data_IF_425560762813
#
_entry.id   IF_425560762813
#
_cell.length_a   1.000
_cell.length_b   1.000
_cell.length_c   1.000
_cell.angle_alpha   90.00
_cell.angle_beta   90.00
_cell.angle_gamma   90.00
#
_symmetry.space_group_name_H-M   'P 1'
#
loop_
_entity.id
_entity.type
_entity.pdbx_description
1 polymer ?
#
# COMPACT_ATOMS: atom_id res chain seq x y z
N UNK A 1 3.68 15.64 -0.41
CA UNK A 1 3.09 14.72 -1.42
C UNK A 1 2.50 13.81 -0.92
N UNK A 2 1.48 13.72 -2.24
CA UNK A 2 0.33 12.36 -1.58
C UNK A 2 0.97 11.16 -2.56
N UNK A 3 1.21 10.52 -1.32
CA UNK A 3 1.67 8.90 -1.32
C UNK A 3 0.09 8.04 -1.89
N UNK A 4 0.51 7.38 -3.09
CA UNK A 4 -0.50 6.55 -3.97
C UNK A 4 -0.67 5.20 -2.79
N UNK A 5 -0.13 4.81 -2.42
CA UNK A 5 -0.15 3.44 -1.49
C UNK A 5 0.09 4.06 -0.25
N UNK A 6 -0.92 4.79 0.40
CA UNK A 6 -1.02 5.30 1.61
C UNK A 6 -0.89 3.59 2.77
N UNK A 7 0.17 3.46 3.59
CA UNK A 7 0.44 2.39 4.38
C UNK A 7 -0.09 2.83 5.94
N UNK A 8 -0.77 1.82 6.70
CA UNK A 8 -1.13 2.41 8.08
C UNK A 8 -0.28 2.82 8.59
N UNK A 9 -0.46 4.14 9.40
CA UNK A 9 0.69 4.53 10.75
C UNK A 9 0.35 3.57 11.96
N UNK A 10 1.28 4.04 12.51
CA UNK A 10 1.49 2.91 14.13
C UNK A 10 0.42 3.00 14.28
N UNK A 11 0.07 4.40 15.07
CA UNK A 11 -0.73 4.90 15.82
C UNK A 11 -2.26 4.18 15.75
N UNK A 12 -2.57 3.66 14.39
CA UNK A 12 -3.78 3.58 13.98
C UNK A 12 -3.90 1.95 13.85
N UNK A 13 -2.81 1.05 14.58
CA UNK A 13 -2.97 -0.27 14.48
C UNK A 13 -3.64 -0.64 15.96
N UNK A 14 -4.95 -0.85 15.98
CA UNK A 14 -5.58 -1.36 17.08
C UNK A 14 -5.58 -3.05 17.19
N UNK A 15 -5.92 -3.65 16.14
CA UNK A 15 -5.77 -4.68 16.54
C UNK A 15 -4.56 -5.68 16.39
N UNK A 16 -4.17 -6.78 16.90
CA UNK A 16 -3.08 -7.52 17.34
C UNK A 16 -2.74 -7.81 15.70
N UNK A 17 -3.34 -8.52 14.84
CA UNK A 17 -2.77 -8.67 13.65
C UNK A 17 -2.36 -7.48 12.70
N UNK A 18 -2.89 -6.76 12.90
CA UNK A 18 -2.46 -5.21 12.20
C UNK A 18 -1.23 -4.88 12.60
N UNK A 19 -0.98 -5.24 14.11
CA UNK A 19 1.28 -5.24 14.40
C UNK A 19 1.87 -5.90 13.58
N UNK A 20 1.51 -7.03 12.77
CA UNK A 20 2.39 -8.08 11.97
C UNK A 20 2.43 -7.53 10.72
N UNK A 21 1.81 -6.20 10.24
CA UNK A 21 2.26 -5.93 9.34
C UNK A 21 3.13 -3.96 9.43
N UNK A 22 3.25 -4.20 10.97
CA UNK A 22 4.21 -2.62 11.07
C UNK A 22 5.70 -2.63 10.53
N UNK A 23 6.62 -4.08 10.43
CA UNK A 23 8.19 -3.63 9.96
C UNK A 23 7.83 -3.48 8.70
N UNK A 24 6.59 -3.91 7.70
CA UNK A 24 6.77 -4.12 6.52
C UNK A 24 6.28 -2.68 5.86
N UNK A 25 5.58 -2.09 6.81
CA UNK A 25 5.13 -1.05 6.59
C UNK A 25 6.10 0.42 7.09
N UNK A 26 6.79 0.01 7.91
CA UNK A 26 7.81 1.06 8.14
C UNK A 26 8.71 0.74 7.20
N UNK A 27 9.33 -0.27 6.49
CA UNK A 27 10.25 -0.56 5.89
C UNK A 27 9.71 0.36 4.10
N UNK A 28 8.46 0.29 3.84
CA UNK A 28 8.11 0.63 2.91
C UNK A 28 7.99 2.23 2.83
N UNK A 29 7.56 2.64 4.10
CA UNK A 29 7.32 4.01 4.03
C UNK A 29 8.65 4.75 4.08
N UNK A 30 10.09 4.04 4.48
CA UNK A 30 11.35 4.72 4.94
C UNK A 30 12.29 4.70 3.49
N UNK A 31 12.10 3.26 2.99
CA UNK A 31 13.04 3.07 1.93
C UNK A 31 12.48 2.86 0.62
N UNK A 32 11.32 1.54 0.31
CA UNK A 32 11.04 1.10 -0.90
C UNK A 32 9.92 1.96 -1.37
N UNK A 33 9.10 2.66 -1.03
CA UNK A 33 8.51 3.83 -1.57
C UNK A 33 9.22 4.66 -2.24
N UNK A 34 10.33 5.14 -2.23
CA UNK A 34 11.06 5.83 -3.10
C UNK A 34 12.33 5.25 -4.48
N UNK A 35 12.03 3.96 -4.74
CA UNK A 35 12.69 3.61 -5.04
C UNK A 35 11.64 2.84 -6.70
N UNK A 36 11.97 2.73 -8.07
CA UNK A 36 11.78 2.33 -9.28
C UNK A 36 11.63 1.21 -8.63
N UNK A 37 10.33 0.35 -9.50
CA UNK A 37 10.11 -1.05 -9.51
C UNK A 37 11.08 -1.99 -9.57
N UNK A 38 11.89 -1.40 -11.04
CA UNK A 38 13.00 -1.74 -11.53
C UNK A 38 14.30 -2.26 -11.40
N UNK A 39 14.23 -1.40 -9.90
CA UNK A 39 15.64 -1.11 -8.86
C UNK A 39 15.37 -2.95 -7.47
N UNK A 40 13.80 -3.37 -8.08
CA UNK A 40 14.04 -4.14 -7.01
C UNK A 40 14.00 -5.84 -8.21
N UNK A 41 14.92 -7.03 -7.23
CA UNK A 41 14.46 -8.53 -7.38
C UNK A 41 13.01 -8.41 -8.49
N UNK A 42 13.41 -9.39 -9.63
CA UNK A 42 12.08 -9.93 -10.08
C UNK A 42 11.25 -10.77 -9.10
N UNK A 43 10.01 -10.78 -8.93
CA UNK A 43 9.37 -11.21 -7.89
C UNK A 43 9.60 -11.13 -6.00
N UNK A 44 9.49 -10.16 -6.19
CA UNK A 44 10.19 -9.65 -4.55
C UNK A 44 8.19 -9.61 -4.07
N UNK A 45 8.21 -9.41 -2.90
CA UNK A 45 6.88 -9.61 -2.27
C UNK A 45 6.57 -8.70 -1.14
N UNK A 46 5.53 -7.68 -0.77
CA UNK A 46 5.63 -6.71 0.08
C UNK A 46 3.58 -7.13 0.95
N UNK A 47 3.69 -7.81 1.98
CA UNK A 47 2.76 -7.36 2.80
C UNK A 47 2.59 -6.18 3.32
N UNK A 48 1.68 -5.73 3.04
CA UNK A 48 1.26 -4.41 2.71
C UNK A 48 -0.17 -4.09 4.29
N UNK A 49 -0.49 -3.11 4.77
CA UNK A 49 -1.88 -2.77 5.42
C UNK A 49 -1.62 -1.44 4.81
N UNK A 50 -2.58 -1.05 4.44
CA UNK A 50 -3.15 -0.03 3.47
C UNK A 50 -4.51 0.86 4.27
N UNK A 51 -4.34 1.91 4.36
CA UNK A 51 -5.66 2.60 4.52
C UNK A 51 -6.72 2.38 2.94
N UNK A 52 -7.62 2.72 3.02
CA UNK A 52 -9.27 2.68 1.35
C UNK A 52 -8.34 4.09 0.40
N UNK A 53 -7.85 3.50 -0.17
CA UNK A 53 -7.36 4.98 -1.17
C UNK A 53 -8.52 6.25 -1.63
N UNK A 54 -9.95 4.98 -1.82
CA UNK A 54 -11.25 6.38 -1.81
C UNK A 54 -11.06 7.61 -0.86
N UNK A 55 -10.61 7.54 0.54
CA UNK A 55 -10.07 8.32 1.76
C UNK A 55 -9.53 9.77 0.93
N UNK A 56 -8.37 9.18 0.71
CA UNK A 56 -7.36 10.61 -0.51
C UNK A 56 -7.69 10.92 -1.80
N UNK A 57 -8.71 10.08 -2.37
CA UNK A 57 -9.29 10.39 -3.75
C UNK A 57 -9.22 12.09 -4.08
N UNK A 58 -8.77 12.43 -4.85
CA UNK A 58 -9.14 14.11 -5.11
C UNK A 58 -10.16 14.30 -5.49
N UNK A 59 -10.80 15.64 -5.71
CA UNK A 59 -12.08 16.06 -5.72
C UNK A 59 -11.92 16.24 -7.68
N UNK A 60 -11.00 16.26 -7.79
CA UNK A 60 -10.77 16.75 -9.61
C UNK A 60 -9.78 15.72 -9.88
N UNK A 61 -9.55 15.38 -11.08
CA UNK A 61 -8.91 14.75 -11.74
C UNK A 61 -7.07 15.88 -11.89
N UNK A 62 -6.25 15.08 -11.10
CA UNK A 62 -4.88 15.85 -11.20
C UNK A 62 -3.77 15.28 -12.23
N UNK A 63 -3.11 16.09 -12.56
CA UNK A 63 -1.81 15.69 -13.60
C UNK A 63 -1.00 15.36 -12.56
N UNK A 64 -0.07 13.83 -13.06
CA UNK A 64 0.87 13.26 -11.82
C UNK A 64 1.65 14.35 -11.58
N UNK A 65 2.14 14.33 -10.58
CA UNK A 65 3.63 15.57 -10.13
C UNK A 65 4.40 14.49 -10.59
N UNK A 66 5.48 15.12 -11.23
CA UNK A 66 7.36 14.51 -11.47
C UNK A 66 7.90 14.55 -10.17
N UNK A 67 8.13 13.52 -9.87
CA UNK A 67 8.77 13.62 -8.35
C UNK A 67 10.09 13.05 -8.85
N UNK A 68 10.98 14.10 -8.84
CA UNK A 68 11.98 13.93 -9.53
C UNK A 68 12.94 13.14 -8.58
N UNK A 69 13.47 11.84 -9.25
CA UNK A 69 14.08 10.58 -8.45
C UNK A 69 14.91 11.14 -7.36
N UNK A 70 14.55 11.43 -6.02
CA UNK A 70 15.79 11.32 -5.34
C UNK A 70 16.74 10.25 -5.50
N UNK A 71 17.93 10.40 -5.84
CA UNK A 71 18.78 9.67 -5.84
C UNK A 71 18.49 8.83 -4.22
N UNK A 72 18.09 7.94 -4.37
CA UNK A 72 17.77 6.70 -3.12
C UNK A 72 19.58 5.76 -3.14
N UNK A 73 19.91 6.22 -2.14
CA UNK A 73 21.03 4.77 -1.73
C UNK A 73 20.91 3.56 -2.26
N UNK A 74 21.63 2.87 -3.23
CA UNK A 74 21.63 1.25 -3.25
C UNK A 74 20.36 0.63 -2.83
N UNK A 75 19.21 -0.01 -2.92
CA UNK A 75 18.52 -0.65 -2.20
C UNK A 75 19.36 -2.18 -1.92
N UNK A 76 18.86 -2.33 -0.12
CA UNK A 76 19.92 -3.38 0.19
C UNK A 76 18.72 -4.46 0.14
N UNK A 77 18.74 -5.46 -0.53
CA UNK A 77 18.08 -6.62 -1.15
C UNK A 77 17.89 -7.78 0.35
N UNK A 78 18.73 -7.95 0.99
CA UNK A 78 18.69 -8.93 2.54
C UNK A 78 18.21 -8.20 3.12
N UNK A 79 18.02 -6.83 3.47
CA UNK A 79 17.18 -6.22 4.45
C UNK A 79 15.77 -6.42 4.06
N UNK A 80 15.24 -7.26 2.79
CA UNK A 80 13.58 -6.60 1.95
C UNK A 80 13.12 -7.31 3.38
N UNK A 81 12.00 -6.80 3.76
CA UNK A 81 10.76 -8.08 4.78
C UNK A 81 10.59 -9.28 3.51
N UNK A 82 10.39 -10.05 4.75
CA UNK A 82 10.03 -11.37 4.36
C UNK A 82 8.16 -11.38 4.34
N UNK A 83 7.57 -11.50 3.36
CA UNK A 83 5.97 -11.44 2.95
C UNK A 83 5.37 -12.51 4.37
N UNK A 84 4.28 -11.86 4.31
CA UNK A 84 3.66 -12.60 5.66
C UNK A 84 2.70 -13.11 5.45
N UNK A 85 2.03 -14.60 5.97
CA UNK A 85 1.29 -15.48 5.75
C UNK A 85 -0.03 -15.47 5.95
N UNK A 86 -0.23 -13.42 7.21
CA UNK A 86 -1.46 -13.18 7.73
C UNK A 86 -2.48 -12.95 6.46
N UNK A 87 -2.01 -12.43 4.85
CA UNK A 87 -2.59 -11.72 3.98
C UNK A 87 -3.62 -13.30 3.94
N UNK A 88 -3.25 -14.41 3.78
CA UNK A 88 -4.31 -15.14 3.75
C UNK A 88 -4.95 -15.67 4.50
N UNK A 89 -4.95 -15.63 5.69
CA UNK A 89 -5.74 -15.84 7.30
C UNK A 89 -7.16 -15.40 6.23
N UNK A 90 -8.00 -16.04 6.54
CA UNK A 90 -9.93 -16.27 6.48
C UNK A 90 -10.09 -15.67 7.20
N UNK A 91 -9.74 -14.85 8.91
CA UNK A 91 -10.48 -14.81 9.48
C UNK A 91 -9.54 -12.91 9.71
N UNK A 92 -8.61 -12.88 9.29
CA UNK A 92 -8.06 -11.24 8.83
C UNK A 92 -9.17 -10.83 7.54
N UNK A 93 -9.13 -11.69 7.16
CA UNK A 93 -9.33 -10.93 5.41
C UNK A 93 -10.83 -10.73 5.89
N UNK A 94 -12.29 -11.54 6.36
CA UNK A 94 -13.28 -11.34 7.44
C UNK A 94 -13.64 -10.01 7.77
N UNK A 95 -12.67 -10.01 8.95
CA UNK A 95 -12.54 -8.88 10.01
C UNK A 95 -12.09 -7.59 9.03
N UNK A 96 -11.50 -7.39 8.10
CA UNK A 96 -11.04 -6.51 7.16
C UNK A 96 -12.57 -6.19 6.41
N UNK A 97 -12.67 -7.24 5.52
CA UNK A 97 -14.08 -6.73 5.09
C UNK A 97 -15.30 -6.47 5.98
N UNK A 98 -15.54 -6.74 7.25
CA UNK A 98 -16.04 -6.17 7.75
C UNK A 98 -16.35 -4.80 8.65
N UNK A 99 -14.87 -4.40 8.80
CA UNK A 99 -14.85 -3.00 9.08
C UNK A 99 -14.60 -2.02 7.64
N UNK A 100 -14.82 -2.60 6.40
CA UNK A 100 -15.22 -1.96 5.09
C UNK A 100 -15.94 -0.82 5.10
N UNK A 101 -15.69 0.21 4.60
CA UNK A 101 -16.03 1.85 4.43
C UNK A 101 -17.30 1.63 3.27
N UNK A 102 -18.56 1.69 3.86
CA UNK A 102 -19.44 1.60 2.79
C UNK A 102 -19.14 3.24 1.40
N UNK A 103 -19.56 3.35 0.04
CA UNK A 103 -19.98 4.22 -0.47
C UNK A 103 -20.91 5.35 -0.05
N UNK A 104 -21.81 4.93 1.30
CA UNK A 104 -22.84 6.03 1.36
C UNK A 104 -22.14 6.38 2.61
N UNK A 105 -21.55 5.41 3.70
CA UNK A 105 -20.54 6.24 4.88
C UNK A 105 -19.66 7.19 4.64
N UNK A 106 -18.95 6.61 3.79
CA UNK A 106 -18.11 7.71 2.90
C UNK A 106 -18.52 8.74 2.43
N UNK A 107 -19.44 9.00 1.35
CA UNK A 107 -20.30 10.38 1.16
C UNK A 107 -20.78 10.79 2.41
N UNK A 108 -21.37 10.34 3.09
CA UNK A 108 -22.04 11.14 4.36
C UNK A 108 -20.49 11.67 5.12
N UNK A 109 -19.25 11.04 5.32
CA UNK A 109 -18.34 11.10 6.18
C UNK A 109 -17.70 12.69 5.26
N UNK A 110 -17.28 12.95 3.80
CA UNK A 110 -17.07 13.76 3.38
C UNK A 110 -18.35 15.03 3.47
N UNK A 111 -19.50 14.57 3.11
CA UNK A 111 -20.50 15.53 3.41
C UNK A 111 -20.54 16.37 4.64
N UNK A 112 -20.24 15.77 5.90
CA UNK A 112 -19.66 16.18 7.20
C UNK A 112 -18.83 16.55 7.63
N UNK A 113 -17.46 16.53 6.88
CA UNK A 113 -16.56 17.56 7.49
C UNK A 113 -16.25 18.72 5.87
N UNK A 114 -15.91 19.62 6.54
CA UNK A 114 -14.91 20.62 5.51
C UNK A 114 -14.05 19.99 4.91
N UNK A 115 -13.00 19.27 5.95
CA UNK A 115 -11.73 18.63 5.56
C UNK A 115 -11.91 17.33 4.75
N UNK A 116 -11.21 16.77 3.88
CA UNK A 116 -10.93 15.34 3.57
C UNK A 116 -10.61 14.18 4.58
N UNK A 117 -11.34 13.24 4.31
CA UNK A 117 -11.26 12.33 5.53
C UNK A 117 -10.01 11.43 5.81
N UNK A 118 -9.22 12.12 6.30
CA UNK A 118 -7.77 11.17 6.43
C UNK A 118 -7.69 10.01 6.59
N UNK A 119 -8.28 9.56 7.66
CA UNK A 119 -8.62 7.81 8.20
C UNK A 119 -10.00 7.04 8.22
N UNK A 120 -10.05 5.94 8.60
CA UNK A 120 -10.58 5.28 8.35
C UNK A 120 -10.28 4.03 9.52
N UNK A 121 -11.93 3.53 9.90
CA UNK A 121 -11.19 1.82 10.25
C UNK A 121 -11.34 0.97 9.74
N UNK A 122 -11.69 1.19 8.31
CA UNK A 122 -11.25 0.17 7.42
C UNK A 122 -9.99 -0.15 6.88
N UNK A 123 -9.02 -0.72 7.80
CA UNK A 123 -7.41 -1.04 7.02
C UNK A 123 -7.28 -2.56 5.98
N UNK A 124 -6.91 -2.33 4.75
CA UNK A 124 -6.77 -3.13 3.68
C UNK A 124 -5.75 -3.77 3.81
N UNK A 125 -5.76 -5.38 4.01
CA UNK A 125 -4.09 -6.00 3.32
C UNK A 125 -3.94 -6.25 2.19
N UNK A 126 -3.06 -5.90 1.85
CA UNK A 126 -2.42 -6.33 0.66
C UNK A 126 -0.88 -6.50 0.32
N UNK A 127 -1.34 -7.41 -0.77
CA UNK A 127 0.08 -8.00 -1.68
C UNK A 127 0.79 -7.00 -2.80
N UNK A 128 1.68 -6.55 -2.51
CA UNK A 128 2.37 -6.37 -3.34
C UNK A 128 3.94 -6.86 -4.68
N UNK A 129 3.57 -7.17 -5.73
CA UNK A 129 4.48 -7.96 -6.49
C UNK A 129 5.01 -7.51 -7.63
N UNK A 130 6.78 -7.46 -6.78
CA UNK A 130 7.26 -6.65 -8.54
C UNK A 130 7.72 -7.75 -9.28
N UNK A 131 7.54 -7.17 -10.81
CA UNK A 131 7.82 -8.09 -11.95
C UNK A 131 8.58 -7.04 -12.41
N UNK A 132 10.06 -8.21 -13.16
CA UNK A 132 11.03 -7.01 -13.75
C UNK A 132 11.44 -8.16 -15.14
N UNK A 133 10.26 -8.85 -15.57
CA UNK A 133 10.55 -9.68 -16.78
C UNK A 133 11.20 -9.61 -17.80
N UNK A 134 12.46 -8.74 -17.36
CA UNK A 134 13.31 -8.25 -19.18
C UNK A 134 14.70 -9.19 -19.02
N UNK A 135 14.71 -8.90 -20.51
CA UNK A 135 16.11 -9.79 -21.02
C UNK A 135 16.91 -8.79 -21.93
N UNK A 136 17.68 -8.41 -21.28
CA UNK A 136 18.76 -7.48 -22.11
C UNK A 136 18.81 -5.85 -21.46
N UNK A 137 19.46 -5.03 -22.37
CA UNK A 137 20.11 -3.66 -21.36
C UNK A 137 18.39 -2.89 -21.34
N UNK A 138 18.01 -3.05 -21.75
CA UNK A 138 16.26 -2.83 -21.44
C UNK A 138 15.56 -3.73 -20.76
N UNK A 139 15.28 -2.94 -20.01
CA UNK A 139 13.83 -3.45 -18.78
C UNK A 139 12.59 -3.48 -19.42
N UNK A 140 11.87 -3.84 -20.45
CA UNK A 140 10.53 -3.73 -21.08
C UNK A 140 9.91 -3.64 -20.58
N UNK A 141 9.86 -4.75 -19.60
CA UNK A 141 8.49 -5.22 -18.79
C UNK A 141 8.73 -5.32 -17.38
N UNK A 142 8.95 -3.89 -16.34
CA UNK A 142 8.55 -3.79 -15.18
C UNK A 142 7.42 -3.26 -14.91
N UNK A 143 6.53 -3.93 -14.18
CA UNK A 143 5.46 -3.83 -13.36
C UNK A 143 4.63 -4.02 -11.53
N UNK A 144 3.74 -4.36 -11.55
CA UNK A 144 3.55 -4.13 -9.76
C UNK A 144 2.18 -5.20 -10.49
N UNK A 145 1.90 -6.24 -9.92
CA UNK A 145 1.18 -6.60 -9.52
C UNK A 145 0.60 -6.85 -7.66
N UNK A 146 -1.05 -6.08 -7.79
CA UNK A 146 -1.47 -5.90 -7.01
C UNK A 146 -2.73 -6.44 -6.55
N UNK A 147 -2.76 -7.47 -5.20
CA UNK A 147 -3.22 -8.78 -4.76
C UNK A 147 -4.30 -8.45 -3.46
N UNK A 148 -5.57 -7.66 -3.61
CA UNK A 148 -6.50 -7.23 -2.60
C UNK A 148 -6.96 -8.53 -2.04
N UNK A 149 -7.72 -8.29 -0.75
CA UNK A 149 -8.72 -8.95 -1.00
C UNK A 149 -10.33 -9.06 -1.56
N UNK A 150 -11.64 -9.85 -1.95
CA UNK A 150 -11.99 -9.91 -2.78
C UNK A 150 -13.10 -8.91 -1.92
N UNK A 151 -13.58 -7.89 -2.21
CA UNK A 151 -14.74 -7.09 -2.17
C UNK A 151 -13.76 -5.63 -1.97
N UNK A 152 -12.61 -5.55 -1.99
CA UNK A 152 -12.30 -4.12 -1.96
C UNK A 152 -12.17 -3.51 -3.16
#
# INVERSE_FOLDING_TARGET
>A
MREVLAVVDENELKDSWMKEFMSSNQYWRNECSRHSPGEFPDGTVFSLLVEDPRLSRPLRKIKPTETNGRSAKSLNVDSLPLPLNDFWDYEIRRKALEKKLTETDLQKKRNAQLQPVKTSESKIPILLIVRNTGTGTTSPFTGLDLITPSGF
#
